data_IF_427550642995
#
_entry.id   IF_427550642995
#
_cell.length_a   1.000
_cell.length_b   1.000
_cell.length_c   1.000
_cell.angle_alpha   90.00
_cell.angle_beta   90.00
_cell.angle_gamma   90.00
#
_symmetry.space_group_name_H-M   'P 1'
#
loop_
_entity.id
_entity.type
_entity.pdbx_description
1 polymer ?
#
# COMPACT_ATOMS: atom_id res chain seq x y z
N UNK A 1 -16.26 9.55 9.30
CA UNK A 1 -15.24 8.32 9.05
C UNK A 1 -14.89 8.09 8.01
N UNK A 2 -13.79 7.23 7.39
CA UNK A 2 -13.87 7.31 6.07
C UNK A 2 -13.83 5.14 5.99
N UNK A 3 -14.60 4.80 5.52
CA UNK A 3 -15.07 3.31 4.68
C UNK A 3 -13.70 3.34 3.91
N UNK A 4 -12.89 3.82 3.58
CA UNK A 4 -11.68 3.94 2.50
C UNK A 4 -10.99 3.07 3.03
N UNK A 5 -10.34 2.02 2.41
CA UNK A 5 -8.62 1.28 3.15
C UNK A 5 -7.83 1.45 2.38
N UNK A 6 -6.71 1.63 2.60
CA UNK A 6 -5.50 1.77 2.18
C UNK A 6 -4.87 0.02 2.46
N UNK A 7 -4.48 -0.09 1.23
CA UNK A 7 -3.66 -1.18 1.05
C UNK A 7 -1.75 -1.28 1.15
N UNK A 8 -0.67 -2.12 1.34
CA UNK A 8 0.22 -1.80 1.00
C UNK A 8 0.34 -2.95 -0.35
N UNK A 9 1.50 -3.01 -0.61
CA UNK A 9 1.90 -3.65 -2.03
C UNK A 9 1.31 -5.37 -1.87
N UNK A 10 1.61 -6.14 -0.08
CA UNK A 10 1.43 -7.02 -0.33
C UNK A 10 -0.44 -7.82 -0.05
N UNK A 11 -0.58 -6.54 0.05
CA UNK A 11 -2.52 -6.56 -0.45
C UNK A 11 -2.72 -6.35 -1.79
N UNK A 12 -2.41 -5.32 -2.66
CA UNK A 12 -2.76 -5.02 -4.27
C UNK A 12 -2.03 -5.88 -4.78
N UNK A 13 -1.11 -6.26 -4.65
CA UNK A 13 -0.25 -7.44 -5.85
C UNK A 13 -1.16 -8.54 -6.01
N UNK A 14 -1.76 -9.37 -4.73
CA UNK A 14 -2.56 -10.48 -5.11
C UNK A 14 -3.90 -9.93 -5.12
N UNK A 15 -4.46 -8.90 -4.92
CA UNK A 15 -5.42 -8.28 -4.91
C UNK A 15 -5.85 -8.17 -7.06
N UNK A 16 -4.69 -7.60 -7.04
CA UNK A 16 -4.92 -7.30 -8.91
C UNK A 16 -4.60 -8.35 -9.98
N UNK A 17 -3.60 -9.51 -9.45
CA UNK A 17 -3.01 -10.52 -10.18
C UNK A 17 -3.64 -11.63 -9.67
N UNK A 18 -4.21 -12.31 -10.87
CA UNK A 18 -5.00 -13.76 -10.91
C UNK A 18 -4.44 -14.69 -10.25
N UNK A 19 -3.25 -15.25 -10.80
CA UNK A 19 -2.26 -16.29 -10.82
C UNK A 19 -1.34 -16.27 -9.40
N UNK A 20 -1.46 -14.94 -8.78
CA UNK A 20 -0.81 -14.72 -7.73
C UNK A 20 -1.74 -16.04 -6.47
N UNK A 21 -0.68 -16.92 -5.97
CA UNK A 21 -1.57 -17.98 -4.94
C UNK A 21 -2.27 -17.15 -3.80
N UNK A 22 -2.35 -16.49 -2.95
CA UNK A 22 -3.05 -15.51 -2.34
C UNK A 22 -4.35 -14.92 -3.08
N UNK A 23 -4.55 -14.88 -4.44
CA UNK A 23 -5.36 -13.83 -5.22
C UNK A 23 -7.02 -13.78 -4.23
N UNK A 24 -7.30 -15.19 -4.25
CA UNK A 24 -8.82 -15.62 -3.95
C UNK A 24 -9.11 -15.32 -2.28
N UNK A 25 -8.00 -15.14 -1.25
CA UNK A 25 -8.23 -15.10 -0.33
C UNK A 25 -8.39 -13.57 -0.02
N UNK A 26 -7.22 -12.79 -1.41
CA UNK A 26 -7.68 -11.30 -0.97
C UNK A 26 -9.08 -10.86 -1.39
N UNK A 27 -9.07 -11.82 -2.80
CA UNK A 27 -10.73 -11.33 -3.06
C UNK A 27 -11.69 -11.30 -2.46
N UNK A 28 -11.72 -12.59 -1.21
CA UNK A 28 -12.39 -12.64 -0.67
C UNK A 28 -12.40 -12.04 0.78
N UNK A 29 -11.38 -11.28 1.27
CA UNK A 29 -11.16 -10.36 2.22
C UNK A 29 -11.68 -9.20 1.49
N UNK A 30 -11.52 -8.58 0.32
CA UNK A 30 -11.59 -7.19 -0.32
C UNK A 30 -13.20 -7.00 -0.21
N UNK A 31 -14.22 -8.09 -1.01
CA UNK A 31 -15.38 -7.68 -0.56
C UNK A 31 -16.06 -6.76 -1.51
N UNK A 32 -15.66 -6.35 -2.86
CA UNK A 32 -15.59 -4.92 -3.40
C UNK A 32 -16.07 -3.71 -2.92
N UNK A 33 -14.83 -3.85 -1.54
CA UNK A 33 -15.07 -2.40 -0.57
C UNK A 33 -13.72 -1.56 -1.88
N UNK A 34 -14.40 0.19 -1.18
CA UNK A 34 -13.16 0.77 -1.79
C UNK A 34 -12.02 0.96 -1.64
N UNK A 35 -10.93 0.72 -1.83
CA UNK A 35 -9.77 0.79 -1.75
C UNK A 35 -8.73 1.78 -2.33
N UNK A 36 -7.52 2.23 -1.46
CA UNK A 36 -6.67 3.05 -2.02
C UNK A 36 -5.01 2.75 -1.78
N UNK A 37 -3.94 3.52 -2.55
CA UNK A 37 -2.85 3.15 -2.39
C UNK A 37 -2.21 4.58 -2.19
N UNK A 38 -1.42 4.65 -1.06
CA UNK A 38 0.06 5.57 -0.88
C UNK A 38 0.66 5.72 -2.09
N UNK A 39 1.17 7.16 -2.28
CA UNK A 39 2.15 7.67 -3.32
C UNK A 39 3.26 6.38 -3.45
N UNK A 40 3.85 6.09 -2.76
CA UNK A 40 4.86 4.73 -2.33
C UNK A 40 4.39 3.60 -3.16
N UNK A 41 2.87 3.33 -2.16
CA UNK A 41 2.48 1.47 -2.79
C UNK A 41 2.33 1.41 -3.91
N UNK A 42 1.77 2.54 -4.54
CA UNK A 42 1.06 3.29 -6.02
C UNK A 42 2.27 2.63 -7.08
N UNK A 43 3.44 3.27 -6.76
CA UNK A 43 4.58 3.23 -7.84
C UNK A 43 5.40 1.74 -7.69
N UNK A 44 5.24 1.21 -6.55
CA UNK A 44 5.71 -0.10 -5.84
C UNK A 44 5.00 -0.96 -7.13
N UNK A 45 3.43 -0.87 -6.57
CA UNK A 45 2.47 -2.35 -7.38
C UNK A 45 2.77 -2.07 -8.77
N UNK A 46 3.09 -0.49 -9.16
CA UNK A 46 3.42 -0.81 -11.16
C UNK A 46 4.61 -1.60 -11.16
N UNK A 47 5.98 -0.98 -10.57
CA UNK A 47 6.92 -1.82 -10.57
C UNK A 47 6.73 -3.34 -10.66
N UNK A 48 5.87 -4.13 -9.66
CA UNK A 48 5.79 -4.75 -9.52
C UNK A 48 5.30 -5.84 -10.47
N UNK A 49 4.16 -5.07 -11.25
CA UNK A 49 3.10 -5.44 -12.40
C UNK A 49 3.70 -5.64 -13.31
N UNK A 50 4.70 -4.73 -13.82
CA UNK A 50 5.34 -4.57 -15.04
C UNK A 50 6.83 -5.51 -15.32
N UNK A 51 6.70 -6.08 -14.19
CA UNK A 51 7.97 -6.87 -13.92
C UNK A 51 7.41 -8.81 -14.02
N UNK A 52 6.17 -8.76 -13.85
CA UNK A 52 5.86 -10.04 -13.70
C UNK A 52 6.47 -11.15 -14.88
N UNK A 53 6.93 -12.14 -14.31
CA UNK A 53 7.42 -13.14 -15.18
C UNK A 53 6.20 -13.90 -16.24
N UNK A 54 6.79 -14.07 -17.12
CA UNK A 54 5.80 -15.11 -18.28
C UNK A 54 4.45 -13.88 -18.56
N UNK A 55 3.55 -14.45 -18.90
CA UNK A 55 2.44 -13.96 -19.10
C UNK A 55 1.77 -13.24 -18.04
N UNK A 56 2.10 -13.16 -17.17
CA UNK A 56 1.57 -12.45 -16.06
C UNK A 56 2.10 -10.63 -15.69
N UNK A 57 2.88 -10.62 -16.90
CA UNK A 57 3.54 -9.01 -16.86
C UNK A 57 2.66 -8.40 -17.52
N UNK A 58 2.15 -7.12 -17.14
CA UNK A 58 1.83 -6.30 -17.69
C UNK A 58 2.76 -5.25 -18.30
N UNK A 59 2.01 -4.69 -19.80
CA UNK A 59 3.20 -3.19 -20.30
C UNK A 59 2.61 -2.12 -19.74
N UNK A 60 3.44 -1.36 -19.40
CA UNK A 60 3.28 -0.09 -18.59
C UNK A 60 2.06 0.91 -19.17
N UNK A 61 0.99 0.95 -20.03
CA UNK A 61 0.10 1.35 -20.37
C UNK A 61 -0.87 0.77 -19.89
N UNK A 62 -1.10 -0.76 -19.57
CA UNK A 62 -2.13 -1.36 -18.99
C UNK A 62 -1.96 -1.10 -17.82
N UNK A 63 -0.72 -1.41 -16.95
CA UNK A 63 -0.69 -1.63 -15.75
C UNK A 63 -1.08 -0.21 -15.15
N UNK A 64 -0.29 0.86 -15.53
CA UNK A 64 -1.12 2.64 -15.36
C UNK A 64 -2.78 2.52 -15.58
N UNK A 65 -3.31 2.28 -16.55
CA UNK A 65 -5.09 1.66 -16.31
C UNK A 65 -4.89 1.29 -15.53
N UNK A 66 -4.87 0.00 -15.02
CA UNK A 66 -5.42 -0.75 -13.76
C UNK A 66 -5.54 -0.10 -12.63
N UNK A 67 -4.36 0.62 -12.42
CA UNK A 67 -4.25 1.10 -10.90
C UNK A 67 -4.95 2.49 -11.18
N UNK A 68 -5.43 3.20 -11.64
CA UNK A 68 -6.40 3.95 -12.20
C UNK A 68 -7.91 3.58 -11.96
N UNK A 69 -7.93 2.49 -12.59
CA UNK A 69 -9.58 1.98 -12.38
C UNK A 69 -9.49 1.55 -11.35
N UNK A 70 -8.65 0.76 -10.58
CA UNK A 70 -9.27 0.18 -9.63
C UNK A 70 -9.23 0.43 -8.43
N UNK A 71 -8.50 1.56 -8.09
CA UNK A 71 -8.32 2.57 -6.83
C UNK A 71 -8.97 4.10 -6.59
N UNK A 72 -9.34 4.19 -5.50
CA UNK A 72 -9.39 5.60 -5.65
C UNK A 72 -8.35 6.35 -5.70
N UNK A 73 -8.18 8.46 -6.08
CA UNK A 73 -6.96 8.49 -5.59
C UNK A 73 -6.14 8.15 -4.68
N UNK A 74 -4.84 8.68 -5.14
CA UNK A 74 -3.95 8.11 -4.13
C UNK A 74 -4.10 8.67 -2.92
N UNK A 75 -3.69 7.84 -1.85
CA UNK A 75 -3.40 8.75 -0.59
C UNK A 75 -2.04 9.52 -0.28
N UNK A 76 -1.71 10.66 -0.69
CA UNK A 76 -0.86 11.54 -0.84
C UNK A 76 0.10 11.68 0.40
N UNK A 77 0.95 11.56 0.83
CA UNK A 77 1.78 12.77 1.95
C UNK A 77 1.43 14.23 2.08
N UNK A 78 0.84 14.78 2.72
CA UNK A 78 0.87 16.50 3.04
C UNK A 78 2.70 16.80 2.57
N UNK A 79 2.71 18.08 1.55
CA UNK A 79 4.01 18.37 1.89
C UNK A 79 4.76 18.75 3.06
N UNK A 80 4.14 18.88 4.06
CA UNK A 80 4.81 19.58 5.46
C UNK A 80 5.39 18.23 6.08
N UNK A 81 4.75 17.01 5.99
CA UNK A 81 5.02 16.00 6.74
C UNK A 81 5.77 15.42 5.55
N UNK A 82 6.05 15.69 4.15
CA UNK A 82 7.28 15.11 2.91
C UNK A 82 8.27 15.75 3.33
N UNK A 83 8.23 17.38 3.43
CA UNK A 83 9.65 18.23 4.00
C UNK A 83 10.38 17.61 5.51
N UNK A 84 9.38 17.30 6.14
CA UNK A 84 10.06 17.25 7.82
C UNK A 84 10.07 15.40 7.73
N UNK A 85 9.75 14.60 7.04
CA UNK A 85 9.86 13.45 7.17
C UNK A 85 11.17 12.32 7.55
N UNK A 86 12.49 13.05 6.96
CA UNK A 86 13.86 12.78 7.82
C UNK A 86 13.78 12.77 9.26
N UNK A 87 13.17 14.22 10.08
CA UNK A 87 13.15 14.59 11.50
C UNK A 87 11.90 13.55 12.27
N UNK A 88 10.65 13.03 11.40
CA UNK A 88 9.64 12.65 12.05
C UNK A 88 10.19 10.70 12.36
N UNK A 89 10.68 10.66 11.55
CA UNK A 89 10.67 9.22 11.11
C UNK A 89 12.52 8.98 12.46
N UNK A 90 13.14 10.12 12.70
CA UNK A 90 14.50 9.57 13.81
C UNK A 90 13.74 10.06 15.20
N UNK A 91 12.67 10.72 15.40
CA UNK A 91 12.12 10.84 16.41
C UNK A 91 11.55 9.20 16.79
N UNK A 92 10.79 8.48 15.75
CA UNK A 92 10.12 7.21 16.01
C UNK A 92 11.32 5.96 15.82
N UNK A 93 12.51 6.53 15.82
CA UNK A 93 13.53 5.40 15.63
C UNK A 93 13.56 4.44 14.28
N UNK A 94 12.69 5.40 13.41
CA UNK A 94 12.96 4.45 11.95
C UNK A 94 13.95 4.98 11.35
N UNK A 95 14.58 3.74 10.98
CA UNK A 95 15.61 3.91 9.87
C UNK A 95 15.70 2.88 8.83
N UNK A 96 16.48 2.97 7.49
CA UNK A 96 16.51 1.69 6.89
C UNK A 96 15.53 1.26 5.88
N UNK A 97 15.58 0.27 5.62
CA UNK A 97 14.19 -0.28 4.67
C UNK A 97 12.92 -0.19 5.34
N UNK A 98 12.59 -0.03 6.69
CA UNK A 98 11.75 0.45 7.73
C UNK A 98 11.11 1.53 6.87
N UNK A 99 11.86 3.04 6.40
CA UNK A 99 11.67 4.24 6.11
C UNK A 99 10.09 3.94 5.07
N UNK A 100 10.15 3.04 4.15
CA UNK A 100 9.57 2.78 3.12
C UNK A 100 8.02 2.42 3.38
N UNK A 101 7.99 1.74 4.31
CA UNK A 101 7.00 1.20 5.16
C UNK A 101 6.58 2.39 6.18
N UNK A 102 7.13 3.21 6.60
CA UNK A 102 6.71 4.02 7.79
C UNK A 102 6.37 4.90 6.07
N UNK A 103 6.51 5.57 5.16
CA UNK A 103 6.19 5.97 4.41
C UNK A 103 4.44 6.01 4.12
N UNK A 104 4.18 4.14 3.89
CA UNK A 104 2.82 3.77 3.34
C UNK A 104 1.83 4.26 5.10
N UNK A 105 2.46 4.04 5.89
CA UNK A 105 1.70 3.91 6.63
C UNK A 105 1.29 5.58 7.44
N UNK A 106 2.31 6.37 6.87
CA UNK A 106 2.15 7.65 7.34
C UNK A 106 0.98 8.62 6.31
N UNK A 107 1.13 7.92 5.32
CA UNK A 107 -0.07 8.55 4.23
C UNK A 107 -1.59 8.04 4.62
N UNK A 108 -1.79 6.72 4.60
CA UNK A 108 -2.74 6.27 5.56
C UNK A 108 -3.43 7.03 6.43
N UNK A 109 -2.16 7.31 7.96
CA UNK A 109 -2.84 7.72 8.83
C UNK A 109 -3.49 9.09 8.37
N UNK A 110 -2.26 10.05 7.60
CA UNK A 110 -3.56 11.25 7.51
C UNK A 110 -4.37 11.42 6.70
N UNK A 111 -4.61 10.42 6.04
CA UNK A 111 -6.01 10.32 5.46
C UNK A 111 -7.73 9.76 6.66
N UNK A 112 -6.53 9.21 7.22
CA UNK A 112 -7.70 8.56 8.40
C UNK A 112 -8.39 7.23 8.33
N UNK A 113 -7.05 6.31 7.32
CA UNK A 113 -7.62 5.21 6.64
C UNK A 113 -7.12 4.11 7.34
N UNK A 114 -7.37 2.93 7.63
CA UNK A 114 -7.08 1.38 8.08
C UNK A 114 -5.89 1.06 7.08
N UNK A 115 -4.65 0.38 7.38
CA UNK A 115 -4.12 -0.24 6.47
C UNK A 115 -3.87 -1.40 6.36
N UNK A 116 -4.62 -2.28 5.24
CA UNK A 116 -4.22 -3.05 5.18
C UNK A 116 -2.79 -4.06 4.68
N UNK A 117 -2.59 -5.05 5.37
CA UNK A 117 -1.12 -5.68 5.22
C UNK A 117 -0.98 -7.39 5.34
N UNK A 118 -0.15 -7.75 4.16
CA UNK A 118 -0.43 -9.31 4.39
C UNK A 118 0.89 -9.36 4.81
N UNK A 119 2.17 -8.68 5.80
CA UNK A 119 3.31 -8.15 5.73
C UNK A 119 3.70 -7.73 7.43
N UNK A 120 3.72 -9.15 8.24
CA UNK A 120 3.89 -9.47 9.64
C UNK A 120 5.28 -8.57 10.35
N UNK A 121 5.82 -8.70 9.21
CA UNK A 121 7.70 -7.41 9.28
C UNK A 121 6.87 -5.88 8.91
N UNK A 122 6.22 -5.42 8.11
CA UNK A 122 5.85 -4.24 8.04
C UNK A 122 4.98 -3.58 9.25
N UNK A 123 4.12 -4.81 9.73
CA UNK A 123 3.75 -4.39 10.97
C UNK A 123 3.94 -3.54 12.18
N UNK A 124 5.15 -3.90 12.45
CA UNK A 124 5.52 -3.44 13.63
C UNK A 124 6.00 -1.30 13.02
N UNK A 125 6.40 -1.62 11.71
CA UNK A 125 6.80 -0.10 11.53
C UNK A 125 5.73 0.49 11.80
N UNK A 126 4.37 0.38 11.27
CA UNK A 126 2.70 0.86 10.69
C UNK A 126 2.53 0.45 12.18
N UNK A 127 2.76 0.26 13.27
CA UNK A 127 2.47 0.11 14.91
C UNK A 127 3.36 1.24 15.11
N UNK A 128 4.33 1.35 15.08
CA UNK A 128 5.43 2.48 15.54
C UNK A 128 4.68 3.97 15.02
N UNK A 129 4.07 4.05 13.55
CA UNK A 129 3.94 5.29 13.59
C UNK A 129 2.14 5.79 14.03
N UNK A 130 1.79 4.37 14.00
CA UNK A 130 0.35 4.40 14.80
C UNK A 130 -1.26 4.29 13.81
N UNK A 131 -0.83 4.01 12.97
CA UNK A 131 -1.83 3.73 12.13
C UNK A 131 -2.47 2.24 12.19
N UNK A 132 -3.69 1.99 11.96
CA UNK A 132 -4.94 1.34 12.33
C UNK A 132 -4.79 0.60 11.41
N UNK A 133 -4.05 -1.25 11.96
CA UNK A 133 -3.85 -2.22 10.72
C UNK A 133 -4.83 -3.27 10.75
N UNK A 134 -5.11 -3.79 9.25
CA UNK A 134 -5.81 -4.45 9.45
C UNK A 134 -4.90 -6.07 8.34
N UNK A 135 -4.95 -7.26 9.43
CA UNK A 135 -4.06 -7.95 8.42
C UNK A 135 -4.50 -8.80 8.04
N UNK A 136 -4.24 -9.29 6.68
CA UNK A 136 -5.24 -10.17 5.61
C UNK A 136 -4.72 -11.54 5.36
N UNK A 137 -5.29 -12.45 5.82
CA UNK A 137 -4.35 -13.84 5.80
C UNK A 137 -4.86 -14.25 4.25
#
# INVERSE_FOLDING_TARGET
MSSLIALDTSVAVPLLVQSHRAHAAVVGWWRGRDVALSGHALAETYSVLTRLPGDARLNPADAARLLTERFAPPLLMSADTSQHLPSFLAGLGIAGGAVYDAMVALAAAEHHCALATRDARAKTTYDTVGVRVEIVL
#
